data_IF_800795610473
#
_entry.id   IF_800795610473
#
_cell.length_a   1.000
_cell.length_b   1.000
_cell.length_c   1.000
_cell.angle_alpha   90.00
_cell.angle_beta   90.00
_cell.angle_gamma   90.00
#
_symmetry.space_group_name_H-M   'P 1'
#
loop_
_entity.id
_entity.type
_entity.pdbx_description
1 polymer ?
#
# COMPACT_ATOMS: atom_id res chain seq x y z
N UNK A 1 -33.69 -26.37 6.39
CA UNK A 1 -32.79 -25.46 7.05
C UNK A 1 -31.70 -25.27 7.75
N UNK A 2 -31.38 -25.59 9.00
CA UNK A 2 -29.56 -25.37 9.48
C UNK A 2 -28.28 -25.61 8.53
N UNK A 3 -28.98 -27.38 8.00
CA UNK A 3 -27.43 -27.66 6.91
C UNK A 3 -27.66 -26.88 5.53
N UNK A 4 -28.72 -26.33 4.86
CA UNK A 4 -28.34 -25.64 4.11
C UNK A 4 -27.61 -24.08 4.15
N UNK A 5 -28.11 -23.61 5.24
CA UNK A 5 -27.29 -22.66 5.82
C UNK A 5 -26.01 -23.02 6.26
N UNK A 6 -25.53 -23.53 6.83
CA UNK A 6 -23.74 -24.78 7.32
C UNK A 6 -23.59 -24.63 5.96
N UNK A 7 -24.07 -25.17 5.39
CA UNK A 7 -23.25 -25.53 3.46
C UNK A 7 -22.87 -23.54 2.96
N UNK A 8 -23.81 -23.00 2.68
CA UNK A 8 -23.68 -21.64 2.17
C UNK A 8 -22.88 -21.44 3.41
N UNK A 9 -22.36 -20.66 4.32
CA UNK A 9 -21.53 -20.76 4.96
C UNK A 9 -20.10 -21.18 5.04
N UNK A 10 -20.13 -22.48 4.62
CA UNK A 10 -18.83 -23.37 4.28
C UNK A 10 -18.51 -22.97 3.09
N UNK A 11 -18.92 -22.45 2.15
CA UNK A 11 -18.66 -22.43 0.77
C UNK A 11 -18.31 -20.76 0.38
N UNK A 12 -18.82 -20.19 1.26
CA UNK A 12 -17.91 -18.54 1.63
C UNK A 12 -16.54 -18.41 1.92
N UNK A 13 -16.55 -19.48 3.14
CA UNK A 13 -15.20 -19.44 4.08
C UNK A 13 -13.87 -20.78 3.65
N UNK A 14 -14.25 -21.63 2.34
CA UNK A 14 -13.31 -21.97 1.68
C UNK A 14 -12.62 -21.20 0.73
N UNK A 15 -12.79 -20.61 -0.05
CA UNK A 15 -12.25 -19.34 -0.92
C UNK A 15 -11.43 -18.42 -0.21
N UNK A 16 -11.49 -18.29 1.21
CA UNK A 16 -10.74 -17.35 2.02
C UNK A 16 -9.95 -17.59 2.97
N UNK A 17 -9.96 -19.12 3.41
CA UNK A 17 -9.48 -19.77 4.15
C UNK A 17 -8.07 -20.00 3.04
N UNK A 18 -8.32 -20.87 2.09
CA UNK A 18 -7.41 -21.14 0.78
C UNK A 18 -6.62 -20.24 0.76
N UNK A 19 -7.03 -18.61 -0.04
CA UNK A 19 -6.12 -17.82 0.28
C UNK A 19 -5.45 -16.82 1.25
N UNK A 20 -5.65 -17.42 2.62
CA UNK A 20 -4.60 -17.05 3.43
C UNK A 20 -4.17 -18.77 3.67
N UNK A 21 -4.47 -19.53 3.37
CA UNK A 21 -3.25 -20.66 3.59
C UNK A 21 -1.85 -20.62 2.94
N UNK A 22 -2.83 -20.48 1.41
CA UNK A 22 -1.85 -20.29 0.08
C UNK A 22 -0.93 -18.80 0.61
N UNK A 23 -1.25 -17.57 1.08
CA UNK A 23 -0.67 -16.03 1.36
C UNK A 23 -0.03 -16.21 2.53
N UNK A 24 -0.17 -16.96 3.58
CA UNK A 24 0.48 -16.51 5.08
C UNK A 24 2.18 -16.00 5.37
N UNK A 25 2.69 -16.36 4.48
CA UNK A 25 3.93 -16.13 4.10
C UNK A 25 4.12 -14.17 3.77
N UNK A 26 3.32 -14.31 2.70
CA UNK A 26 3.57 -13.35 2.07
C UNK A 26 2.71 -12.28 2.90
N UNK A 27 1.28 -12.24 3.61
CA UNK A 27 1.14 -11.12 4.59
C UNK A 27 1.97 -11.03 5.81
N UNK A 28 2.38 -11.86 6.07
CA UNK A 28 3.54 -11.53 7.40
C UNK A 28 4.68 -10.91 6.83
N UNK A 29 5.32 -11.03 5.89
CA UNK A 29 6.36 -10.45 5.34
C UNK A 29 5.88 -8.82 4.94
N UNK A 30 4.75 -9.20 4.13
CA UNK A 30 4.17 -7.12 3.84
C UNK A 30 3.98 -6.53 5.16
N UNK A 31 3.58 -6.99 6.25
CA UNK A 31 3.09 -6.64 7.54
C UNK A 31 4.43 -6.27 8.13
N UNK A 32 5.57 -6.92 8.48
CA UNK A 32 6.64 -6.55 8.80
C UNK A 32 7.41 -5.95 8.14
N UNK A 33 7.06 -5.78 6.69
CA UNK A 33 8.28 -5.17 5.42
C UNK A 33 7.14 -3.49 5.89
N UNK A 34 6.03 -3.54 5.98
CA UNK A 34 5.16 -1.72 6.13
C UNK A 34 5.69 -1.39 7.77
N UNK A 35 5.81 -2.23 8.68
CA UNK A 35 5.77 -1.79 10.26
C UNK A 35 7.16 -1.29 9.88
N UNK A 36 8.30 -2.33 9.98
CA UNK A 36 9.78 -1.58 9.84
C UNK A 36 9.86 -1.02 8.84
N UNK A 37 9.56 -0.60 7.69
CA UNK A 37 9.69 0.61 6.85
C UNK A 37 9.47 2.24 7.31
N UNK A 38 8.64 1.56 7.69
CA UNK A 38 7.55 3.19 8.61
C UNK A 38 8.52 3.47 9.61
N UNK A 39 8.67 2.73 10.38
CA UNK A 39 9.62 3.02 11.39
C UNK A 39 11.20 3.52 11.09
N UNK A 40 11.74 3.20 10.45
CA UNK A 40 12.93 3.21 9.76
C UNK A 40 12.83 4.39 9.01
N UNK A 41 11.99 4.87 8.11
CA UNK A 41 11.92 5.78 7.53
C UNK A 41 11.52 7.17 8.48
N UNK A 42 10.36 7.02 9.35
CA UNK A 42 10.36 8.30 10.41
C UNK A 42 11.56 8.44 10.95
N UNK A 43 12.35 7.45 11.82
CA UNK A 43 13.32 7.57 12.27
C UNK A 43 14.46 8.09 11.69
N UNK A 44 14.77 7.85 10.25
CA UNK A 44 15.58 8.14 9.41
C UNK A 44 15.12 10.29 9.27
N UNK A 45 14.16 10.42 9.09
CA UNK A 45 13.27 12.13 9.03
C UNK A 45 13.65 12.75 9.83
N UNK A 46 13.40 12.26 11.19
CA UNK A 46 13.90 12.92 12.21
C UNK A 46 15.30 13.01 12.85
N UNK A 47 16.31 11.89 12.56
CA UNK A 47 17.67 12.05 12.67
C UNK A 47 17.70 13.21 12.25
N UNK A 48 18.01 13.23 10.78
CA UNK A 48 18.58 13.85 9.81
C UNK A 48 18.21 15.29 9.60
N UNK A 49 16.92 15.33 9.54
CA UNK A 49 16.31 16.85 9.46
C UNK A 49 15.85 17.44 10.72
N UNK A 50 16.12 16.64 12.26
CA UNK A 50 15.26 17.06 13.28
C UNK A 50 14.14 17.74 13.86
N UNK A 51 13.28 16.56 12.20
CA UNK A 51 11.73 16.75 12.28
C UNK A 51 11.14 16.20 13.24
N UNK A 52 9.92 17.28 13.79
CA UNK A 52 8.95 16.73 14.64
C UNK A 52 8.10 15.32 14.09
N UNK A 53 7.56 14.98 14.72
CA UNK A 53 6.48 14.06 14.68
C UNK A 53 5.32 13.97 13.17
N UNK A 54 5.04 15.21 13.50
CA UNK A 54 4.04 16.52 12.47
C UNK A 54 4.87 16.59 11.42
N UNK A 55 5.56 16.83 11.24
CA UNK A 55 6.36 17.10 9.96
C UNK A 55 6.97 15.66 9.05
N UNK A 56 7.15 14.81 10.07
CA UNK A 56 7.73 13.04 9.38
C UNK A 56 6.05 12.35 8.91
N UNK A 57 5.01 13.10 9.00
CA UNK A 57 3.53 12.66 8.89
C UNK A 57 2.91 13.41 7.27
N UNK A 58 3.89 14.86 7.67
CA UNK A 58 3.32 15.59 6.53
C UNK A 58 4.08 15.41 5.24
N UNK A 59 5.41 14.76 5.62
CA UNK A 59 6.45 14.01 4.40
C UNK A 59 5.63 12.84 3.85
N UNK A 60 5.81 12.02 4.90
CA UNK A 60 4.67 10.88 4.31
C UNK A 60 3.24 11.05 3.77
N UNK A 61 2.94 11.63 3.44
CA UNK A 61 1.72 12.34 2.64
C UNK A 61 1.62 13.30 1.62
N UNK A 62 2.66 14.21 1.63
CA UNK A 62 3.35 14.96 0.88
C UNK A 62 4.34 14.25 -0.22
N UNK A 63 5.24 13.59 0.12
CA UNK A 63 5.82 12.84 -1.45
C UNK A 63 5.25 12.32 -2.13
N UNK A 64 3.99 11.03 -1.88
CA UNK A 64 3.23 10.47 -3.03
C UNK A 64 2.40 11.36 -3.18
N UNK A 65 2.07 12.22 -3.10
CA UNK A 65 1.53 13.48 -3.69
C UNK A 65 2.45 13.77 -5.23
N UNK A 66 3.33 14.64 -4.30
CA UNK A 66 4.20 15.76 -5.54
C UNK A 66 4.51 14.69 -6.24
N UNK A 67 4.98 13.45 -5.92
CA UNK A 67 5.35 12.02 -6.99
C UNK A 67 4.44 11.57 -8.09
N UNK A 68 3.25 11.65 -7.60
CA UNK A 68 2.03 11.69 -8.40
C UNK A 68 1.49 12.68 -9.59
N UNK A 69 1.66 14.01 -8.88
CA UNK A 69 1.63 15.22 -9.96
C UNK A 69 2.70 15.34 -10.79
N UNK A 70 3.93 14.98 -10.34
CA UNK A 70 4.89 14.86 -11.04
C UNK A 70 5.03 13.98 -12.39
N UNK A 71 4.52 12.44 -12.10
CA UNK A 71 3.90 11.54 -12.96
C UNK A 71 2.99 12.15 -13.79
N UNK A 72 1.90 12.46 -13.66
CA UNK A 72 0.46 13.10 -14.02
C UNK A 72 0.99 14.63 -15.18
N UNK A 73 2.24 15.05 -14.68
CA UNK A 73 2.41 16.26 -15.89
C UNK A 73 3.51 15.45 -16.51
N UNK A 74 4.42 14.87 -16.41
CA UNK A 74 5.02 13.76 -17.78
C UNK A 74 4.20 12.94 -18.46
N UNK A 75 3.24 12.18 -18.04
CA UNK A 75 2.67 11.52 -18.65
C UNK A 75 1.84 12.42 -19.95
N UNK A 76 1.05 13.66 -19.39
CA UNK A 76 0.47 14.76 -19.74
C UNK A 76 1.51 15.22 -21.13
N UNK A 77 3.02 15.53 -21.00
CA UNK A 77 4.17 16.19 -21.68
C UNK A 77 4.12 15.07 -23.09
N UNK A 78 4.20 13.66 -22.80
CA UNK A 78 4.68 12.97 -23.26
C UNK A 78 3.69 12.29 -24.18
N UNK A 79 2.51 12.11 -23.68
CA UNK A 79 0.88 11.62 -24.51
C UNK A 79 1.00 13.06 -25.51
N UNK A 80 1.31 14.48 -25.15
CA UNK A 80 0.99 14.87 -26.02
C UNK A 80 1.76 15.41 -27.06
N UNK A 81 2.81 14.51 -27.17
CA UNK A 81 4.44 14.50 -27.67
C UNK A 81 4.47 13.65 -29.03
N UNK A 82 3.24 12.39 -28.43
CA UNK A 82 3.05 11.45 -29.43
C UNK A 82 2.04 11.20 -30.23
N UNK A 83 0.82 12.11 -30.03
CA UNK A 83 -0.36 12.19 -30.39
C UNK A 83 0.25 13.17 -32.25
N UNK A 84 1.10 12.69 -32.76
CA UNK A 84 1.48 12.99 -34.23
C UNK A 84 1.76 11.85 -34.92
N UNK A 85 1.29 11.09 -35.34
CA UNK A 85 1.48 10.01 -36.23
C UNK A 85 -0.17 9.16 -36.50
#
# INVERSE_FOLDING_TARGET
MIEQIKKSVMLFNAPIQRVYRANRGTILRTIIYTIGHFIIAASCVMYFTGAGFREAMTDAIVEPLLNSVWYFILDKFWASKYQSQ
#
